data_IF_289657939542
#
_entry.id   IF_289657939542
#
_cell.length_a   1.000
_cell.length_b   1.000
_cell.length_c   1.000
_cell.angle_alpha   90.00
_cell.angle_beta   90.00
_cell.angle_gamma   90.00
#
_symmetry.space_group_name_H-M   'P 1'
#
loop_
_entity.id
_entity.type
_entity.pdbx_description
1 polymer ?
#
# COMPACT_ATOMS: atom_id res chain seq x y z
N UNK A 1 28.28 4.43 14.81
CA UNK A 1 26.60 3.72 14.41
C UNK A 1 26.41 5.38 14.60
N UNK A 2 25.97 5.50 13.30
CA UNK A 2 24.85 6.67 12.87
C UNK A 2 23.35 6.31 13.14
N UNK A 3 23.17 7.07 13.92
CA UNK A 3 21.98 7.04 14.32
C UNK A 3 20.99 7.51 13.09
N UNK A 4 20.20 6.29 12.53
CA UNK A 4 19.27 6.84 11.14
C UNK A 4 17.89 7.32 11.58
N UNK A 5 17.47 8.22 11.55
CA UNK A 5 16.48 8.18 12.58
C UNK A 5 15.39 7.93 11.76
N UNK A 6 14.97 7.19 11.01
CA UNK A 6 14.26 5.90 10.34
C UNK A 6 14.45 4.82 11.19
N UNK A 7 15.57 3.75 10.87
CA UNK A 7 15.73 2.98 12.24
C UNK A 7 15.14 3.13 13.73
N UNK A 8 15.08 3.73 14.43
CA UNK A 8 14.85 4.53 14.99
C UNK A 8 13.11 4.57 15.79
N UNK A 9 12.62 5.31 14.99
CA UNK A 9 11.33 4.86 14.69
C UNK A 9 10.60 3.67 14.35
N UNK A 10 11.53 2.72 13.28
CA UNK A 10 11.05 1.49 13.22
C UNK A 10 10.73 0.25 14.49
N UNK A 11 11.62 0.72 15.78
CA UNK A 11 12.15 -0.07 16.70
C UNK A 11 10.80 0.77 17.49
N UNK A 12 11.07 1.96 17.67
CA UNK A 12 9.64 2.86 18.29
C UNK A 12 8.18 2.23 17.78
N UNK A 13 8.08 1.87 16.57
CA UNK A 13 7.02 1.84 16.57
C UNK A 13 6.43 0.00 16.96
N UNK A 14 7.46 -0.78 16.99
CA UNK A 14 7.40 -2.03 17.16
C UNK A 14 6.93 -2.35 18.63
N UNK A 15 8.28 -1.77 19.11
CA UNK A 15 8.10 -1.47 20.56
C UNK A 15 6.73 -0.99 21.24
N UNK A 16 6.04 0.22 20.52
CA UNK A 16 4.98 0.61 21.39
C UNK A 16 3.69 -0.13 21.10
N UNK A 17 3.73 -0.77 19.45
CA UNK A 17 2.62 -1.68 19.52
C UNK A 17 2.56 -3.23 20.48
N UNK A 18 4.01 -3.94 20.54
CA UNK A 18 4.23 -4.64 21.27
C UNK A 18 3.74 -4.67 22.84
N UNK A 19 4.50 -3.24 23.18
CA UNK A 19 4.03 -2.94 24.65
C UNK A 19 2.26 -2.94 24.98
N UNK A 20 1.27 -2.46 24.04
CA UNK A 20 0.31 -1.67 23.81
C UNK A 20 -0.72 -3.17 23.64
N UNK A 21 0.03 -4.23 23.42
CA UNK A 21 -0.51 -5.73 23.39
C UNK A 21 -0.46 -6.35 24.95
N UNK A 22 0.82 -6.32 25.48
CA UNK A 22 1.36 -7.02 26.78
C UNK A 22 0.45 -5.93 27.65
N UNK A 23 0.18 -4.80 27.14
CA UNK A 23 -0.55 -4.20 28.37
C UNK A 23 -2.00 -4.62 28.47
N UNK A 24 -2.79 -5.10 27.26
CA UNK A 24 -3.94 -4.76 27.20
C UNK A 24 -4.25 -6.55 27.92
N UNK A 25 -3.12 -7.41 27.54
CA UNK A 25 -3.69 -8.63 28.18
C UNK A 25 -3.39 -9.06 29.75
N UNK A 26 -2.14 -7.98 29.97
CA UNK A 26 -1.95 -8.34 31.28
C UNK A 26 -2.97 -7.68 32.34
N UNK A 27 -3.51 -6.09 31.56
CA UNK A 27 -5.06 -5.26 32.09
C UNK A 27 -6.14 -6.66 32.92
N UNK A 28 -6.39 -7.51 32.12
CA UNK A 28 -7.41 -8.40 32.44
C UNK A 28 -7.05 -9.26 34.14
N UNK A 29 -6.01 -9.77 34.34
CA UNK A 29 -5.51 -10.49 35.11
C UNK A 29 -5.32 -9.61 36.37
N UNK A 30 -4.79 -8.57 36.08
CA UNK A 30 -4.22 -7.52 37.04
C UNK A 30 -5.10 -6.49 37.75
N UNK A 31 -6.17 -6.08 36.97
CA UNK A 31 -6.93 -5.06 37.06
C UNK A 31 -8.85 -5.32 37.14
N UNK A 32 -9.13 -6.43 36.34
CA UNK A 32 -10.13 -6.93 36.01
C UNK A 32 -10.80 -8.11 37.20
N UNK A 33 -10.18 -9.27 37.29
CA UNK A 33 -9.92 -10.47 38.03
C UNK A 33 -10.85 -9.76 39.42
N UNK A 34 -11.50 -10.29 39.92
CA UNK A 34 -12.19 -10.66 40.98
C UNK A 34 -12.66 -11.71 41.51
N UNK A 35 -12.01 -12.54 42.54
CA UNK A 35 -12.45 -13.15 43.57
C UNK A 35 -14.18 -13.77 42.91
N UNK A 36 -15.22 -12.59 43.17
CA UNK A 36 -16.46 -13.38 42.50
C UNK A 36 -16.68 -13.67 41.43
N UNK A 37 -16.02 -13.51 40.46
CA UNK A 37 -15.95 -13.78 38.61
C UNK A 37 -15.10 -14.90 38.46
N UNK A 38 -14.40 -15.42 39.64
CA UNK A 38 -13.33 -16.49 39.31
C UNK A 38 -12.02 -15.91 38.48
N UNK A 39 -11.35 -16.96 37.64
CA UNK A 39 -10.41 -16.80 36.75
C UNK A 39 -10.69 -16.02 35.51
N UNK A 40 -9.75 -14.80 34.97
CA UNK A 40 -10.16 -14.24 34.20
C UNK A 40 -9.81 -15.12 32.75
N UNK A 41 -9.23 -15.77 32.51
CA UNK A 41 -8.78 -16.86 31.71
C UNK A 41 -9.23 -17.92 31.69
N UNK A 42 -10.16 -18.62 30.67
CA UNK A 42 -9.88 -20.38 31.30
C UNK A 42 -10.95 -20.93 29.77
N UNK A 43 -11.31 -22.13 29.77
CA UNK A 43 -12.56 -22.21 28.58
C UNK A 43 -13.34 -21.94 28.76
N UNK A 44 -13.61 -21.23 27.09
CA UNK A 44 -15.06 -20.45 26.93
C UNK A 44 -15.35 -20.88 25.41
N UNK A 45 -16.39 -21.41 25.60
CA UNK A 45 -17.44 -22.21 24.90
C UNK A 45 -15.59 -23.57 24.39
N UNK A 46 -15.22 -23.32 22.92
CA UNK A 46 -14.33 -24.45 22.38
C UNK A 46 -13.02 -24.16 22.32
N UNK A 47 -12.68 -22.94 22.68
CA UNK A 47 -11.23 -22.27 23.00
C UNK A 47 -11.14 -21.69 24.52
N UNK A 48 -9.61 -21.37 24.60
CA UNK A 48 -8.53 -21.33 25.97
C UNK A 48 -9.06 -19.63 26.17
N UNK A 49 -9.76 -18.79 26.61
CA UNK A 49 -9.79 -17.04 26.21
C UNK A 49 -10.68 -16.64 27.11
N UNK A 50 -11.15 -15.45 27.15
CA UNK A 50 -11.75 -14.38 28.79
C UNK A 50 -12.90 -15.34 28.66
N UNK A 51 -13.19 -15.68 30.02
CA UNK A 51 -14.08 -16.29 30.76
C UNK A 51 -15.50 -15.07 30.40
N UNK A 52 -16.98 -16.13 29.95
CA UNK A 52 -18.03 -16.18 30.34
C UNK A 52 -18.73 -15.05 30.67
N UNK A 53 -17.99 -15.01 32.32
CA UNK A 53 -18.01 -14.28 33.30
C UNK A 53 -17.83 -12.70 33.11
N UNK A 54 -16.90 -12.10 31.76
CA UNK A 54 -16.58 -11.23 31.75
C UNK A 54 -17.34 -10.88 30.20
N UNK A 55 -18.04 -10.29 29.97
CA UNK A 55 -18.95 -10.36 28.51
C UNK A 55 -18.79 -9.10 28.10
N UNK A 56 -18.20 -7.89 28.92
CA UNK A 56 -17.95 -6.77 28.35
C UNK A 56 -16.55 -6.56 28.06
N UNK A 57 -16.17 -7.28 28.69
CA UNK A 57 -14.27 -7.34 27.97
C UNK A 57 -13.73 -8.51 27.10
N UNK A 58 -14.65 -9.65 26.87
CA UNK A 58 -14.90 -10.05 25.63
C UNK A 58 -15.25 -9.31 24.58
N UNK A 59 -16.26 -8.33 24.34
CA UNK A 59 -16.59 -7.71 23.41
C UNK A 59 -15.69 -6.32 23.23
N UNK A 60 -15.38 -6.16 23.84
CA UNK A 60 -14.65 -4.59 23.95
C UNK A 60 -13.23 -4.89 24.09
N UNK A 61 -12.64 -5.78 23.81
CA UNK A 61 -10.86 -6.55 24.15
C UNK A 61 -10.37 -6.94 22.94
N UNK A 62 -11.46 -7.53 22.32
CA UNK A 62 -11.41 -8.29 21.09
C UNK A 62 -11.95 -7.59 19.63
N UNK A 63 -13.09 -7.71 19.72
CA UNK A 63 -13.54 -6.76 18.64
C UNK A 63 -13.98 -5.49 18.32
N UNK A 64 -13.88 -4.93 19.32
CA UNK A 64 -13.92 -3.34 19.14
C UNK A 64 -12.71 -3.07 18.53
N UNK A 65 -11.33 -3.60 18.93
CA UNK A 65 -9.61 -3.13 18.73
C UNK A 65 -9.71 -3.54 17.16
N UNK A 66 -10.17 -5.37 16.83
CA UNK A 66 -10.42 -5.67 15.86
C UNK A 66 -11.03 -4.45 14.51
N UNK A 67 -12.57 -4.36 14.64
CA UNK A 67 -12.94 -3.12 13.91
C UNK A 67 -12.46 -1.73 13.59
N UNK A 68 -11.88 -1.44 15.13
CA UNK A 68 -11.53 -0.05 14.87
C UNK A 68 -9.97 -0.11 13.98
N UNK A 69 -9.27 -1.06 13.88
CA UNK A 69 -8.18 -1.71 13.60
C UNK A 69 -8.41 -1.34 11.62
N UNK A 70 -9.39 -2.45 11.36
CA UNK A 70 -10.08 -2.36 10.02
C UNK A 70 -10.49 -0.45 9.49
N UNK A 71 -11.12 -0.45 10.11
CA UNK A 71 -11.98 0.88 10.09
C UNK A 71 -10.49 2.07 9.70
N UNK A 72 -9.52 2.40 10.84
CA UNK A 72 -8.50 3.30 10.50
C UNK A 72 -7.48 2.79 9.30
N UNK A 73 -7.19 1.29 8.93
CA UNK A 73 -6.69 0.95 7.97
C UNK A 73 -7.09 1.39 6.59
N UNK A 74 -8.83 1.30 6.40
CA UNK A 74 -9.37 2.07 5.28
C UNK A 74 -9.19 3.26 5.15
N UNK A 75 -9.35 4.35 6.23
CA UNK A 75 -8.83 5.59 6.46
C UNK A 75 -7.41 5.79 5.79
N UNK A 76 -6.53 5.31 6.31
CA UNK A 76 -5.08 5.41 5.67
C UNK A 76 -4.89 4.81 3.85
N UNK A 77 -5.27 3.79 3.95
CA UNK A 77 -5.37 3.02 2.50
C UNK A 77 -5.90 3.71 1.58
N UNK A 78 -7.10 4.52 1.85
CA UNK A 78 -7.85 5.30 1.40
C UNK A 78 -7.33 6.55 0.82
N UNK A 79 -7.17 7.24 2.07
CA UNK A 79 -5.94 8.39 1.99
C UNK A 79 -4.90 8.63 1.45
N UNK A 80 -3.94 7.54 1.16
CA UNK A 80 -3.22 6.78 0.25
C UNK A 80 -3.51 6.99 -1.23
N UNK A 81 -4.34 6.19 -1.41
CA UNK A 81 -5.12 6.18 -2.64
C UNK A 81 -5.20 7.80 -3.25
N UNK A 82 -5.77 8.42 -2.40
CA UNK A 82 -6.38 10.16 -3.19
C UNK A 82 -4.77 10.81 -3.35
N UNK A 83 -3.77 10.86 -2.16
CA UNK A 83 -2.74 10.80 -2.17
C UNK A 83 -1.89 10.86 -3.50
N UNK A 84 -1.88 9.45 -4.00
CA UNK A 84 -1.21 8.80 -5.01
C UNK A 84 -1.98 8.91 -6.80
N UNK A 85 -3.29 9.64 -6.30
CA UNK A 85 -4.15 9.97 -7.20
C UNK A 85 -4.00 11.41 -7.62
N UNK A 86 -3.41 12.20 -6.90
CA UNK A 86 -3.37 13.20 -6.82
C UNK A 86 -4.69 14.37 -6.43
N UNK A 87 -5.67 13.50 -5.46
CA UNK A 87 -6.69 14.18 -5.28
C UNK A 87 -6.42 14.77 -3.78
N UNK A 88 -5.87 14.48 -3.26
CA UNK A 88 -5.01 14.89 -1.42
C UNK A 88 -4.04 15.29 -1.76
N UNK A 89 -3.87 16.84 -1.70
CA UNK A 89 -2.38 17.56 -2.30
C UNK A 89 -2.37 18.22 -0.95
N UNK A 90 -0.86 18.44 -0.74
CA UNK A 90 -0.30 19.42 0.18
C UNK A 90 -0.03 20.90 -0.05
N UNK A 91 -1.07 21.81 0.01
CA UNK A 91 -0.64 22.84 -0.44
C UNK A 91 0.07 24.05 0.69
N UNK A 92 0.58 25.16 0.60
CA UNK A 92 1.39 25.84 1.38
C UNK A 92 0.55 26.50 2.65
N UNK A 93 -1.06 26.20 2.22
CA UNK A 93 -1.94 26.71 3.78
C UNK A 93 -2.44 25.38 4.52
N UNK A 94 -2.20 23.84 3.57
CA UNK A 94 -2.54 22.76 4.33
C UNK A 94 -3.10 21.96 3.23
N UNK A 95 -3.45 20.69 3.98
CA UNK A 95 -4.07 19.12 3.19
C UNK A 95 -5.23 20.36 2.21
N UNK A 96 -5.43 20.33 1.10
CA UNK A 96 -6.52 20.02 0.24
C UNK A 96 -7.00 19.08 -0.76
N UNK A 97 -8.50 18.80 -0.79
CA UNK A 97 -9.33 17.76 -1.45
C UNK A 97 -9.36 18.63 -2.71
N UNK A 98 -8.70 17.96 -3.88
CA UNK A 98 -9.20 18.39 -5.35
C UNK A 98 -10.06 17.73 -5.62
N UNK A 99 -10.69 18.12 -6.27
CA UNK A 99 -12.04 17.15 -7.44
C UNK A 99 -11.62 17.95 -8.59
N UNK A 100 -10.79 16.23 -9.23
CA UNK A 100 -10.87 16.48 -10.88
C UNK A 100 -11.59 16.04 -11.83
N UNK A 101 -12.93 17.03 -12.37
CA UNK A 101 -13.66 16.68 -13.16
C UNK A 101 -13.62 15.20 -14.59
N UNK A 102 -14.77 14.74 -15.01
CA UNK A 102 -13.93 13.97 -15.69
C UNK A 102 -13.71 14.39 -16.78
N UNK A 103 -13.77 15.49 -17.37
CA UNK A 103 -13.41 16.17 -18.75
C UNK A 103 -12.10 16.88 -18.46
N UNK A 104 -11.75 16.55 -17.42
CA UNK A 104 -10.26 17.13 -17.22
C UNK A 104 -9.16 15.70 -17.05
N UNK A 105 -9.67 14.84 -16.38
CA UNK A 105 -8.91 13.71 -16.49
C UNK A 105 -8.08 13.06 -17.27
N UNK A 106 -7.74 13.43 -18.49
CA UNK A 106 -6.73 13.35 -19.48
C UNK A 106 -6.04 13.80 -19.80
N UNK A 107 -5.71 15.50 -18.83
CA UNK A 107 -4.74 16.50 -18.62
C UNK A 107 -4.00 15.56 -17.75
N UNK A 108 -4.32 14.85 -16.52
CA UNK A 108 -3.97 13.89 -15.55
C UNK A 108 -2.92 13.10 -15.72
N UNK A 109 -3.58 12.26 -16.97
CA UNK A 109 -2.67 10.97 -18.14
C UNK A 109 -2.21 11.53 -18.68
N UNK A 110 -2.06 12.56 -18.96
CA UNK A 110 -0.87 12.83 -19.91
C UNK A 110 0.50 13.53 -18.96
N UNK A 111 0.03 13.77 -17.91
CA UNK A 111 1.51 14.27 -17.20
C UNK A 111 1.57 13.29 -16.10
N UNK A 112 1.71 11.87 -16.39
CA UNK A 112 2.18 10.61 -15.14
C UNK A 112 3.24 10.25 -16.36
N UNK A 113 4.29 10.60 -15.38
CA UNK A 113 5.65 9.44 -15.72
C UNK A 113 5.19 8.40 -15.30
N UNK A 114 6.48 7.49 -15.82
CA UNK A 114 6.31 6.08 -15.54
C UNK A 114 6.17 5.55 -13.84
N UNK A 115 6.62 6.03 -13.70
CA UNK A 115 6.82 5.98 -12.37
C UNK A 115 5.37 6.31 -11.88
N UNK A 116 4.74 6.98 -11.65
CA UNK A 116 3.41 7.54 -11.49
C UNK A 116 2.48 6.45 -11.77
N UNK A 117 2.51 5.79 -12.55
CA UNK A 117 2.00 4.58 -13.39
C UNK A 117 1.76 3.32 -12.26
N UNK A 118 3.23 3.54 -11.82
CA UNK A 118 3.71 2.47 -10.95
C UNK A 118 3.17 2.56 -9.73
N UNK A 119 3.55 3.49 -9.24
CA UNK A 119 3.06 4.24 -8.01
C UNK A 119 1.35 3.72 -7.47
N UNK A 120 0.86 4.10 -8.53
CA UNK A 120 -0.86 3.91 -8.82
C UNK A 120 -1.10 2.35 -8.66
N UNK A 121 -0.54 2.00 -9.71
CA UNK A 121 -0.58 0.36 -9.52
C UNK A 121 -0.42 -0.41 -8.16
N UNK A 122 0.40 -0.24 -7.46
CA UNK A 122 1.25 -0.22 -6.17
C UNK A 122 -0.07 0.22 -4.97
N UNK A 123 -0.02 1.38 -5.06
CA UNK A 123 -1.23 1.77 -3.99
C UNK A 123 -2.87 1.11 -4.51
N UNK A 124 -3.35 0.91 -5.11
CA UNK A 124 -4.33 0.51 -5.47
C UNK A 124 -4.18 -1.31 -4.70
N UNK A 125 -3.49 -1.79 -5.50
CA UNK A 125 -3.13 -3.11 -4.90
C UNK A 125 -2.99 -2.98 -3.28
N UNK A 126 -1.99 -2.59 -3.09
CA UNK A 126 -2.24 -2.47 -1.30
C UNK A 126 -3.78 -1.86 -1.04
N UNK A 127 -4.97 -1.56 -1.42
CA UNK A 127 -6.23 -1.73 -1.02
C UNK A 127 -6.61 -3.02 -0.54
N UNK A 128 -6.30 -4.14 -1.22
CA UNK A 128 -6.61 -5.47 -0.75
C UNK A 128 -6.24 -5.52 0.45
N UNK A 129 -5.31 -5.42 1.02
CA UNK A 129 -4.71 -5.88 2.38
C UNK A 129 -6.07 -5.39 3.60
N UNK A 130 -6.67 -4.42 3.44
CA UNK A 130 -7.65 -4.08 4.51
C UNK A 130 -9.19 -4.68 3.94
N UNK A 131 -9.23 -4.80 2.71
CA UNK A 131 -10.18 -5.38 2.35
C UNK A 131 -10.26 -6.85 2.82
N UNK A 132 -9.41 -7.87 2.21
CA UNK A 132 -9.23 -8.71 2.53
C UNK A 132 -9.41 -9.17 4.09
N UNK A 133 -8.57 -8.59 5.05
CA UNK A 133 -9.02 -8.97 6.51
C UNK A 133 -10.00 -8.37 6.62
N UNK A 134 -10.82 -7.60 6.47
CA UNK A 134 -12.48 -7.24 6.52
C UNK A 134 -13.19 -8.82 6.22
N UNK A 135 -13.02 -9.19 4.86
CA UNK A 135 -13.90 -10.03 4.38
C UNK A 135 -13.63 -11.34 5.37
N UNK A 136 -11.93 -11.60 5.87
CA UNK A 136 -11.74 -12.60 6.61
C UNK A 136 -12.26 -12.45 8.16
N UNK A 137 -12.91 -11.31 8.80
CA UNK A 137 -12.64 -10.74 9.97
C UNK A 137 -14.62 -10.80 10.32
N UNK A 138 -15.07 -10.38 9.12
CA UNK A 138 -16.64 -10.69 8.93
C UNK A 138 -17.21 -11.67 9.59
N UNK A 139 -17.04 -12.87 9.24
CA UNK A 139 -17.81 -14.02 9.65
C UNK A 139 -17.50 -14.73 11.08
N UNK A 140 -16.55 -14.19 11.52
CA UNK A 140 -15.90 -14.60 12.83
C UNK A 140 -16.51 -13.55 13.75
N UNK A 141 -16.66 -12.04 13.39
CA UNK A 141 -17.04 -11.17 14.24
C UNK A 141 -18.56 -11.32 14.36
N UNK A 142 -19.31 -11.44 13.07
CA UNK A 142 -21.00 -11.85 13.14
C UNK A 142 -21.43 -13.04 14.15
N UNK A 143 -21.11 -14.07 13.73
CA UNK A 143 -21.13 -15.30 14.44
C UNK A 143 -20.93 -14.63 16.29
N UNK A 144 -19.88 -14.31 16.73
CA UNK A 144 -19.43 -13.83 18.11
C UNK A 144 -20.67 -12.86 18.69
N UNK A 145 -21.13 -11.63 17.68
CA UNK A 145 -22.06 -10.63 17.97
C UNK A 145 -23.09 -11.30 18.36
N UNK A 146 -23.58 -12.42 17.35
CA UNK A 146 -25.12 -13.14 17.72
C UNK A 146 -24.95 -13.62 18.83
N UNK A 147 -23.88 -14.76 19.24
CA UNK A 147 -24.14 -15.44 20.62
C UNK A 147 -24.01 -14.68 21.52
N UNK A 148 -22.86 -13.59 21.74
CA UNK A 148 -22.93 -12.07 22.67
C UNK A 148 -25.10 -11.81 22.82
N UNK A 149 -25.30 -11.84 21.66
CA UNK A 149 -26.92 -11.48 21.75
C UNK A 149 -28.12 -12.57 22.34
N UNK A 150 -27.05 -13.76 22.41
CA UNK A 150 -28.39 -14.79 22.61
C UNK A 150 -28.96 -15.58 21.83
N UNK A 151 -28.28 -15.23 21.04
CA UNK A 151 -28.64 -15.78 19.38
C UNK A 151 -27.62 -17.22 19.47
N UNK A 152 -28.57 -18.52 18.97
CA UNK A 152 -27.39 -19.32 18.82
C UNK A 152 -27.22 -19.78 17.18
N UNK A 153 -25.53 -19.92 17.40
CA UNK A 153 -25.13 -20.03 15.99
C UNK A 153 -24.60 -21.70 16.15
N UNK A 154 -25.05 -21.79 14.89
CA UNK A 154 -24.73 -23.85 14.67
C UNK A 154 -23.09 -23.85 14.43
N UNK A 155 -22.72 -24.87 15.35
CA UNK A 155 -21.11 -25.50 15.58
C UNK A 155 -20.66 -25.48 14.40
N UNK A 156 -21.06 -25.68 13.20
CA UNK A 156 -20.45 -25.38 11.91
C UNK A 156 -19.86 -24.00 11.33
N UNK A 157 -20.98 -23.23 11.83
CA UNK A 157 -20.62 -21.68 11.35
C UNK A 157 -20.02 -21.19 12.03
N UNK A 158 -19.24 -21.65 13.18
CA UNK A 158 -18.56 -21.28 14.29
C UNK A 158 -16.85 -21.45 13.68
N UNK A 159 -17.02 -22.87 13.29
CA UNK A 159 -15.93 -23.71 13.02
C UNK A 159 -15.61 -23.11 11.47
N UNK A 160 -16.50 -22.75 10.64
CA UNK A 160 -15.97 -22.26 9.54
C UNK A 160 -15.59 -20.82 9.50
N UNK A 161 -16.32 -20.07 9.98
CA UNK A 161 -15.90 -18.60 10.49
C UNK A 161 -14.74 -18.64 10.88
N UNK A 162 -14.09 -19.06 12.29
CA UNK A 162 -12.57 -19.60 12.91
C UNK A 162 -11.88 -19.85 11.90
N UNK A 163 -11.73 -20.80 10.85
CA UNK A 163 -11.10 -21.34 9.97
C UNK A 163 -10.65 -20.13 8.56
N UNK A 164 -11.68 -19.49 8.32
CA UNK A 164 -11.74 -18.36 7.50
C UNK A 164 -10.78 -17.21 7.97
N UNK A 165 -11.17 -17.08 9.63
CA UNK A 165 -10.15 -15.71 10.17
C UNK A 165 -8.83 -16.15 10.06
N UNK A 166 -8.64 -17.34 10.42
CA UNK A 166 -7.13 -18.09 10.91
C UNK A 166 -6.42 -18.40 9.32
N UNK A 167 -7.02 -17.74 8.19
CA UNK A 167 -6.58 -17.97 7.02
C UNK A 167 -5.56 -16.62 6.75
N UNK A 168 -6.06 -15.89 7.48
CA UNK A 168 -5.44 -14.41 7.04
C UNK A 168 -4.36 -14.59 6.75
N UNK A 169 -2.95 -15.48 7.91
CA UNK A 169 -1.83 -15.12 6.70
C UNK A 169 -1.50 -15.83 5.95
N UNK A 170 -2.13 -16.77 5.21
CA UNK A 170 -2.30 -17.44 4.04
C UNK A 170 -2.75 -16.44 3.12
N UNK A 171 -3.86 -15.51 2.96
CA UNK A 171 -3.93 -14.65 2.52
C UNK A 171 -3.38 -13.25 1.81
N UNK A 172 -2.86 -13.29 3.38
CA UNK A 172 -1.61 -11.99 3.40
C UNK A 172 -0.63 -12.38 2.80
N UNK A 173 -0.33 -13.89 2.55
CA UNK A 173 1.35 -14.08 1.98
C UNK A 173 1.24 -13.72 0.23
N UNK A 174 -0.48 -15.15 -0.12
CA UNK A 174 -0.33 -14.72 -1.64
C UNK A 174 -0.81 -13.23 -1.96
N UNK A 175 -1.06 -11.92 -1.03
CA UNK A 175 -1.34 -10.49 -1.29
C UNK A 175 -0.16 -9.91 -1.07
N UNK A 176 1.02 -10.61 -0.50
CA UNK A 176 2.84 -9.79 -0.75
C UNK A 176 3.45 -10.40 -1.65
N UNK A 177 3.18 -11.82 -2.36
CA UNK A 177 3.60 -12.17 -3.49
C UNK A 177 3.34 -11.77 -5.14
N UNK A 178 2.27 -11.44 -4.78
CA UNK A 178 1.26 -10.71 -6.02
C UNK A 178 1.45 -9.20 -5.91
N UNK A 179 1.66 -8.61 -5.18
CA UNK A 179 1.93 -7.24 -5.45
C UNK A 179 3.70 -6.88 -5.17
N UNK A 180 4.83 -8.07 -4.93
CA UNK A 180 6.16 -8.27 -5.11
C UNK A 180 6.38 -8.07 -6.37
N UNK A 181 5.84 -9.21 -7.16
CA UNK A 181 5.99 -9.78 -8.65
C UNK A 181 5.77 -8.44 -9.48
N UNK A 182 5.13 -7.29 -8.65
CA UNK A 182 4.69 -6.30 -10.09
C UNK A 182 5.54 -4.94 -9.93
N UNK A 183 6.83 -5.13 -8.59
CA UNK A 183 6.83 -3.97 -7.86
C UNK A 183 8.68 -4.00 -8.57
N UNK A 184 9.34 -3.35 -9.23
CA UNK A 184 11.07 -3.38 -10.12
C UNK A 184 11.13 -3.03 -8.93
N UNK A 185 12.47 -4.18 -9.29
CA UNK A 185 13.58 -4.04 -8.01
C UNK A 185 14.31 -2.39 -7.40
N UNK A 186 13.85 -2.39 -6.24
CA UNK A 186 14.28 -0.68 -5.70
C UNK A 186 15.72 -0.47 -6.00
N UNK A 187 16.46 -1.63 -5.78
CA UNK A 187 17.85 -1.12 -6.55
C UNK A 187 17.86 -0.56 -7.89
N UNK A 188 17.25 -0.57 -9.13
CA UNK A 188 16.97 -0.18 -9.71
C UNK A 188 16.18 1.09 -10.17
N UNK A 189 15.62 1.52 -9.18
CA UNK A 189 14.37 2.47 -9.38
C UNK A 189 15.38 4.07 -8.40
N UNK A 190 15.81 5.22 -9.46
CA UNK A 190 16.50 6.24 -9.01
C UNK A 190 15.82 6.78 -7.34
N UNK A 191 16.34 7.21 -6.75
CA UNK A 191 15.84 7.78 -5.48
C UNK A 191 15.08 8.77 -5.56
N UNK A 192 13.77 8.92 -4.96
CA UNK A 192 12.37 9.86 -4.95
C UNK A 192 12.45 10.59 -3.63
N UNK A 193 12.22 11.87 -4.22
CA UNK A 193 11.44 12.58 -2.87
C UNK A 193 10.41 12.57 -2.92
N UNK A 194 9.56 13.56 -2.35
CA UNK A 194 8.13 13.58 -2.14
C UNK A 194 8.32 15.32 -1.68
N UNK A 195 7.50 15.51 -3.21
CA UNK A 195 7.23 16.81 -2.76
C UNK A 195 6.34 17.37 -1.84
N UNK A 196 7.07 18.59 -1.55
CA UNK A 196 6.77 19.04 0.58
C UNK A 196 5.15 20.04 -0.02
N UNK A 197 5.25 20.81 -0.90
CA UNK A 197 3.87 21.40 -1.35
C UNK A 197 3.70 21.69 -2.61
N UNK A 198 2.63 21.67 -3.36
CA UNK A 198 2.37 22.16 -4.60
C UNK A 198 1.78 23.49 -4.72
N UNK A 199 1.87 24.38 -5.43
CA UNK A 199 1.64 26.06 -5.51
C UNK A 199 0.55 25.55 -6.58
N UNK A 200 -1.26 25.63 -6.00
CA UNK A 200 -2.54 25.49 -6.79
C UNK A 200 -2.90 26.54 -7.45
N UNK A 201 -2.01 27.62 -7.76
CA UNK A 201 -2.35 28.81 -8.74
C UNK A 201 -1.56 28.82 -9.89
N UNK A 202 -0.75 27.81 -10.05
CA UNK A 202 -0.02 27.79 -11.54
C UNK A 202 -0.43 26.63 -12.54
N UNK A 203 -0.75 26.81 -13.46
CA UNK A 203 -1.40 26.18 -14.36
C UNK A 203 -0.55 24.78 -14.48
N UNK A 204 0.77 24.44 -14.02
CA UNK A 204 1.41 23.15 -13.61
C UNK A 204 0.80 22.52 -12.42
N UNK A 205 0.07 22.75 -11.63
CA UNK A 205 -0.73 22.08 -10.40
C UNK A 205 -1.50 20.91 -11.36
N UNK A 206 -2.51 21.16 -12.59
CA UNK A 206 -2.89 20.51 -12.67
C UNK A 206 -2.57 18.82 -13.03
N UNK A 207 -1.05 18.66 -13.43
CA UNK A 207 -0.29 17.54 -13.69
C UNK A 207 0.59 17.21 -12.96
N UNK A 208 1.03 17.89 -11.86
CA UNK A 208 1.93 17.59 -10.60
C UNK A 208 1.42 16.38 -9.69
N UNK A 209 2.52 15.18 -9.92
CA UNK A 209 2.34 13.99 -9.46
C UNK A 209 3.02 14.96 -7.62
N UNK A 210 2.90 13.46 -6.40
CA UNK A 210 3.30 14.18 -5.41
C UNK A 210 4.93 13.72 -5.17
N UNK A 211 5.54 12.98 -6.37
CA UNK A 211 6.62 12.90 -6.43
C UNK A 211 7.31 13.22 -7.35
N UNK A 212 8.84 13.67 -7.21
CA UNK A 212 9.87 14.34 -7.85
C UNK A 212 11.23 13.20 -7.49
N UNK A 213 12.33 13.21 -8.77
CA UNK A 213 12.72 12.52 -8.90
C UNK A 213 14.17 13.32 -8.12
N UNK A 214 14.95 12.77 -7.37
CA UNK A 214 15.73 13.07 -6.27
C UNK A 214 16.75 13.85 -7.31
N UNK A 215 17.77 15.08 -7.19
CA UNK A 215 18.90 15.20 -7.84
C UNK A 215 19.80 14.28 -7.59
N UNK A 216 20.47 13.61 -9.00
CA UNK A 216 21.40 12.67 -8.70
C UNK A 216 23.15 13.78 -7.78
N UNK A 217 23.28 13.32 -6.51
CA UNK A 217 24.53 14.36 -6.11
C UNK A 217 25.81 13.83 -6.97
N UNK A 218 26.34 15.02 -7.16
CA UNK A 218 27.26 14.98 -8.17
C UNK A 218 28.66 14.49 -8.64
N UNK A 219 28.81 13.34 -7.24
CA UNK A 219 29.63 12.08 -7.06
C UNK A 219 29.03 11.36 -8.09
N UNK A 220 28.10 11.00 -8.61
CA UNK A 220 27.20 9.62 -9.40
C UNK A 220 27.03 10.31 -11.03
N UNK A 221 27.93 11.15 -11.65
CA UNK A 221 28.01 10.98 -13.12
C UNK A 221 29.00 9.59 -13.54
N UNK A 222 27.86 8.61 -13.60
CA UNK A 222 28.41 7.67 -14.02
C UNK A 222 28.43 8.43 -15.78
N UNK A 223 29.61 8.33 -16.57
CA UNK A 223 29.72 8.81 -17.39
C UNK A 223 28.97 7.77 -18.67
N UNK A 224 27.93 7.93 -19.55
CA UNK A 224 27.54 7.06 -20.35
C UNK A 224 28.68 6.16 -21.03
N UNK A 225 28.16 4.85 -21.06
CA UNK A 225 29.77 4.24 -21.58
C UNK A 225 29.55 4.34 -22.81
N UNK A 226 30.94 5.07 -23.47
CA UNK A 226 31.08 5.57 -24.15
C UNK A 226 30.95 3.87 -24.95
N UNK A 227 29.96 4.22 -26.30
CA UNK A 227 30.12 2.96 -26.90
C UNK A 227 31.57 2.91 -27.82
N UNK A 228 32.70 2.21 -27.38
CA UNK A 228 33.41 2.02 -28.59
C UNK A 228 32.85 1.40 -29.93
N UNK A 229 32.81 1.94 -30.64
CA UNK A 229 32.86 1.42 -32.04
C UNK A 229 34.40 0.47 -32.83
N UNK A 230 33.97 -0.95 -32.62
CA UNK A 230 35.05 -1.24 -32.76
C UNK A 230 35.37 -0.66 -34.37
N UNK A 231 36.42 -0.14 -35.02
CA UNK A 231 36.96 -0.47 -36.59
C UNK A 231 37.52 -1.72 -36.47
N UNK A 232 36.94 -2.52 -37.01
CA UNK A 232 37.26 -3.99 -37.60
C UNK A 232 36.40 -3.54 -38.69
N UNK A 233 36.86 -2.81 -39.57
CA UNK A 233 36.97 -3.34 -40.84
C UNK A 233 37.61 -3.14 -41.48
N UNK A 234 38.39 -4.03 -41.96
CA UNK A 234 39.45 -4.49 -42.76
C UNK A 234 39.16 -5.84 -43.07
N UNK A 235 39.10 -5.34 -44.54
CA UNK A 235 38.85 -6.45 -45.61
C UNK A 235 37.62 -7.18 -46.34
N UNK A 236 37.14 -5.98 -46.92
CA UNK A 236 36.41 -6.13 -48.04
C UNK A 236 36.94 -5.29 -49.70
N UNK A 237 37.78 -5.76 -50.35
CA UNK A 237 38.31 -5.21 -51.48
C UNK A 237 37.24 -5.28 -52.57
N UNK A 238 36.66 -3.91 -53.33
CA UNK A 238 37.16 -3.26 -54.78
C UNK A 238 35.66 -3.95 -55.79
N UNK A 239 34.68 -3.67 -55.81
CA UNK A 239 34.21 -3.14 -57.33
C UNK A 239 33.57 -1.74 -56.93
N UNK A 240 34.04 -0.86 -58.34
CA UNK A 240 34.17 0.18 -58.53
C UNK A 240 32.31 1.18 -59.33
N UNK A 241 31.85 2.08 -59.88
CA UNK A 241 30.56 2.77 -58.73
C UNK A 241 29.49 3.01 -60.55
N UNK A 242 28.30 2.80 -59.91
CA UNK A 242 27.32 3.04 -60.76
C UNK A 242 26.47 3.77 -60.04
N UNK A 243 26.58 5.54 -60.39
CA UNK A 243 25.44 6.61 -60.06
C UNK A 243 23.96 5.78 -59.85
N UNK A 244 23.52 5.99 -59.33
CA UNK A 244 21.38 6.14 -59.39
C UNK A 244 20.83 7.81 -58.52
N UNK A 245 20.24 8.01 -59.64
CA UNK A 245 19.49 9.88 -59.05
C UNK A 245 18.62 9.57 -58.51
N UNK A 246 18.55 10.89 -57.93
CA UNK A 246 17.21 11.39 -57.13
C UNK A 246 16.11 11.81 -58.66
N UNK A 247 15.22 10.87 -57.58
CA UNK A 247 13.79 12.06 -58.26
C UNK A 247 12.43 11.63 -57.67
N UNK A 248 12.34 12.46 -56.65
CA UNK A 248 10.95 12.12 -55.91
C UNK A 248 9.69 12.72 -57.49
N UNK A 249 8.41 11.95 -57.12
CA UNK A 249 7.42 12.92 -57.54
C UNK A 249 6.38 12.72 -56.68
N UNK A 250 5.32 14.07 -56.98
CA UNK A 250 4.37 14.94 -56.33
C UNK A 250 2.67 14.14 -56.97
N UNK A 251 2.09 13.88 -55.73
CA UNK A 251 0.63 14.10 -55.50
C UNK A 251 -0.25 14.23 -57.46
N UNK A 252 -0.95 13.30 -56.97
CA UNK A 252 -2.38 13.62 -57.93
C UNK A 252 -3.48 13.32 -57.61
N UNK A 253 -4.61 14.06 -57.26
CA UNK A 253 -5.65 13.90 -57.17
C UNK A 253 -6.39 13.64 -58.20
N UNK A 254 -8.02 12.74 -57.96
CA UNK A 254 -8.75 11.99 -59.03
C UNK A 254 -9.62 11.17 -58.62
N UNK A 255 -10.82 10.85 -58.78
CA UNK A 255 -12.21 11.59 -59.22
C UNK A 255 -13.40 10.88 -58.46
#
# INVERSE_FOLDING_TARGET
MRNNPSFIWRIVTICTGWSAVAFVVASGPLLVQSEAKGPYFGPSGYWCWITDNYPREQTFLEYFFEWLSAGFSFIIYIAILLRVRGNLVRGKDGWHIRYVPRSQRWQLAISRDWLDSTMMQVAARMVWYPVSYSILLIPISLSRLVEFGGGNVPFWATILSDTLFNLQGFVNAILLFTTHRLIPDPATLPAFSTRKAVDLSSSAALGITPFVLSPVPPSQTVSPPVARISNDFHDINLASPASFDSQTPLIREKD
#
